data_IF_617616751885
#
_entry.id   IF_617616751885
#
_cell.length_a   1.000
_cell.length_b   1.000
_cell.length_c   1.000
_cell.angle_alpha   90.00
_cell.angle_beta   90.00
_cell.angle_gamma   90.00
#
_symmetry.space_group_name_H-M   'P 1'
#
loop_
_entity.id
_entity.type
_entity.pdbx_description
1 polymer ?
#
# COMPACT_ATOMS: atom_id res chain seq x y z
N UNK A 1 6.19 -14.23 12.08
CA UNK A 1 5.08 -13.95 12.93
C UNK A 1 3.72 -12.90 12.81
N UNK A 2 2.64 -13.85 12.11
CA UNK A 2 1.55 -12.86 11.91
C UNK A 2 0.62 -12.52 13.15
N UNK A 3 1.04 -11.22 13.95
CA UNK A 3 0.41 -11.03 14.72
C UNK A 3 -1.50 -10.50 13.84
N UNK A 4 -2.14 -11.56 14.26
CA UNK A 4 -3.34 -11.31 13.51
C UNK A 4 -4.04 -10.06 13.42
N UNK A 5 -4.29 -9.47 12.07
CA UNK A 5 -5.04 -8.32 11.96
C UNK A 5 -6.16 -8.03 13.03
N UNK A 6 -6.83 -9.12 12.91
CA UNK A 6 -7.84 -9.54 13.49
C UNK A 6 -7.90 -9.23 15.55
N UNK A 7 -6.70 -9.24 15.83
CA UNK A 7 -6.28 -9.29 17.77
C UNK A 7 -6.26 -7.55 17.48
N UNK A 8 -5.68 -7.05 16.80
CA UNK A 8 -5.83 -5.64 17.03
C UNK A 8 -7.02 -4.89 17.37
N UNK A 9 -8.37 -5.50 17.07
CA UNK A 9 -9.69 -5.02 17.19
C UNK A 9 -10.64 -5.74 18.39
N UNK A 10 -9.80 -6.49 19.14
CA UNK A 10 -10.54 -7.65 19.98
C UNK A 10 -10.94 -6.70 20.99
N UNK A 11 -11.98 -6.97 21.53
CA UNK A 11 -12.37 -6.41 22.75
C UNK A 11 -13.10 -7.48 23.62
N UNK A 12 -12.61 -7.10 25.12
CA UNK A 12 -12.79 -7.98 25.99
C UNK A 12 -13.19 -7.21 27.33
N UNK A 13 -14.19 -8.06 28.24
CA UNK A 13 -14.47 -7.40 29.24
C UNK A 13 -13.64 -8.08 30.60
N UNK A 14 -12.58 -7.41 31.70
CA UNK A 14 -12.07 -7.82 32.71
C UNK A 14 -12.93 -7.36 33.52
N UNK A 15 -12.76 -8.31 34.44
CA UNK A 15 -13.94 -8.36 35.79
C UNK A 15 -12.99 -7.99 37.21
N UNK A 16 -13.65 -7.73 37.98
CA UNK A 16 -12.71 -7.70 39.52
C UNK A 16 -11.78 -8.72 40.36
N UNK A 17 -12.26 -9.84 39.63
CA UNK A 17 -11.34 -11.25 40.05
C UNK A 17 -10.47 -11.21 38.88
N UNK A 18 -10.40 -10.20 38.07
CA UNK A 18 -8.96 -10.13 37.06
C UNK A 18 -9.13 -11.08 36.06
N UNK A 19 -10.42 -12.15 35.96
CA UNK A 19 -10.60 -12.78 34.63
C UNK A 19 -11.03 -12.00 33.86
N UNK A 20 -10.75 -12.12 32.07
CA UNK A 20 -11.09 -11.69 31.04
C UNK A 20 -12.36 -12.13 30.10
N UNK A 21 -13.34 -11.71 29.82
CA UNK A 21 -14.56 -12.66 29.07
C UNK A 21 -14.75 -11.59 27.68
N UNK A 22 -15.14 -12.25 26.59
CA UNK A 22 -15.16 -12.29 25.45
C UNK A 22 -16.64 -11.52 25.15
N UNK A 23 -17.15 -10.55 24.50
CA UNK A 23 -18.18 -9.88 24.68
C UNK A 23 -18.84 -9.24 23.17
N UNK A 24 -20.08 -9.31 23.03
CA UNK A 24 -20.86 -8.96 22.03
C UNK A 24 -20.66 -7.41 21.80
N UNK A 25 -21.18 -6.76 23.39
CA UNK A 25 -21.92 -5.69 23.60
C UNK A 25 -22.02 -5.09 24.82
N UNK A 26 -21.49 -4.04 25.31
CA UNK A 26 -22.18 -3.02 26.58
C UNK A 26 -22.30 -1.37 25.89
N UNK A 27 -23.73 -1.36 27.09
CA UNK A 27 -24.27 -0.37 27.13
C UNK A 27 -24.90 -0.14 28.55
N UNK A 28 -24.79 1.33 29.25
CA UNK A 28 -25.81 1.96 30.20
C UNK A 28 -26.69 3.12 29.75
N UNK A 29 -27.56 2.62 30.37
CA UNK A 29 -28.49 3.80 30.42
C UNK A 29 -29.20 3.85 32.00
N UNK A 30 -28.60 5.06 32.49
CA UNK A 30 -28.68 5.81 33.72
C UNK A 30 -27.91 4.73 34.55
N UNK A 31 -28.78 4.03 36.02
CA UNK A 31 -28.15 3.43 36.81
C UNK A 31 -27.92 1.78 36.32
N UNK A 32 -28.27 1.53 35.12
CA UNK A 32 -28.54 0.12 34.48
C UNK A 32 -27.46 -0.18 33.99
N UNK A 33 -26.29 -1.08 33.33
CA UNK A 33 -25.69 -1.58 32.59
C UNK A 33 -26.06 -2.92 32.09
N UNK A 34 -25.78 -3.21 30.29
CA UNK A 34 -26.04 -4.04 29.81
C UNK A 34 -24.88 -4.86 29.22
N UNK A 35 -24.80 -6.00 29.47
CA UNK A 35 -23.30 -6.93 28.87
C UNK A 35 -24.20 -8.34 28.39
N UNK A 36 -23.77 -7.92 27.36
CA UNK A 36 -24.05 -9.12 26.29
C UNK A 36 -22.69 -10.07 26.14
N UNK A 37 -22.47 -11.31 27.10
CA UNK A 37 -20.88 -12.07 26.78
C UNK A 37 -20.90 -12.85 25.17
N UNK A 38 -20.05 -13.52 24.68
CA UNK A 38 -20.06 -14.53 23.65
C UNK A 38 -20.66 -15.61 24.41
N UNK A 39 -21.36 -16.51 23.24
CA UNK A 39 -21.41 -17.83 23.54
C UNK A 39 -20.88 -18.80 24.44
N UNK A 40 -19.14 -19.10 24.17
CA UNK A 40 -18.00 -19.60 25.12
C UNK A 40 -18.05 -18.82 26.61
N UNK A 41 -18.78 -17.80 27.08
CA UNK A 41 -19.25 -17.51 28.74
C UNK A 41 -20.25 -18.04 29.00
N UNK A 42 -20.32 -18.85 30.25
CA UNK A 42 -20.74 -18.83 30.94
C UNK A 42 -21.61 -18.16 32.05
N UNK A 43 -22.54 -16.92 31.78
CA UNK A 43 -22.71 -16.12 32.61
C UNK A 43 -23.62 -16.58 33.58
N UNK A 44 -24.34 -17.83 34.00
CA UNK A 44 -25.00 -18.32 35.24
C UNK A 44 -23.82 -18.78 36.18
N UNK A 45 -22.64 -19.07 35.46
CA UNK A 45 -21.61 -19.18 36.65
C UNK A 45 -21.32 -18.09 37.17
N UNK A 46 -20.51 -16.77 36.52
CA UNK A 46 -20.47 -15.60 36.74
C UNK A 46 -21.37 -14.80 37.65
N UNK A 47 -22.93 -15.20 37.56
CA UNK A 47 -23.95 -14.72 38.16
C UNK A 47 -23.79 -15.16 40.04
N UNK A 48 -22.78 -16.00 40.01
CA UNK A 48 -22.85 -16.97 41.54
C UNK A 48 -22.38 -16.26 42.33
N UNK A 49 -21.26 -14.79 42.10
CA UNK A 49 -20.56 -14.51 42.62
C UNK A 49 -20.78 -12.52 42.17
N UNK A 50 -21.89 -11.47 42.87
CA UNK A 50 -21.97 -10.52 41.99
C UNK A 50 -20.85 -9.05 42.61
N UNK A 51 -19.61 -9.97 43.26
CA UNK A 51 -18.71 -9.03 43.42
C UNK A 51 -17.79 -8.88 42.64
N UNK A 52 -17.46 -9.79 41.73
CA UNK A 52 -17.15 -9.66 40.58
C UNK A 52 -17.61 -8.71 39.43
N UNK A 53 -18.50 -7.79 39.71
CA UNK A 53 -18.87 -6.68 38.73
C UNK A 53 -18.92 -5.51 39.55
N UNK A 54 -18.29 -5.55 40.59
CA UNK A 54 -18.07 -4.46 41.55
C UNK A 54 -17.05 -3.39 40.62
N UNK A 55 -16.03 -3.87 39.83
CA UNK A 55 -15.55 -3.73 38.80
C UNK A 55 -14.82 -4.39 37.47
N UNK A 56 -15.78 -3.16 35.89
CA UNK A 56 -15.91 -3.87 34.73
C UNK A 56 -14.82 -3.26 34.21
N UNK A 57 -13.99 -3.76 34.08
CA UNK A 57 -12.74 -2.87 32.83
C UNK A 57 -12.83 -3.31 31.42
N UNK A 58 -13.40 -2.57 30.42
CA UNK A 58 -13.60 -2.80 28.86
C UNK A 58 -12.37 -2.07 28.15
N UNK A 59 -11.37 -3.65 27.66
CA UNK A 59 -10.32 -3.19 26.70
C UNK A 59 -10.51 -3.46 25.19
N UNK A 60 -10.27 -3.03 24.15
CA UNK A 60 -10.21 -2.92 22.68
C UNK A 60 -8.73 -2.91 22.81
N UNK A 61 -8.02 -3.88 21.79
CA UNK A 61 -6.55 -3.73 21.11
C UNK A 61 -5.43 -3.62 22.22
N UNK A 62 -5.91 -3.94 23.48
CA UNK A 62 -4.87 -3.98 24.27
C UNK A 62 -4.76 -2.86 25.26
N UNK A 63 -5.69 -1.75 24.60
CA UNK A 63 -5.70 -0.52 25.80
C UNK A 63 -7.46 -0.51 26.29
N UNK A 64 -7.20 -0.08 27.40
CA UNK A 64 -8.28 0.51 28.48
C UNK A 64 -9.14 1.09 28.30
N UNK A 65 -10.26 1.06 27.48
CA UNK A 65 -11.56 2.24 27.11
C UNK A 65 -12.36 2.38 27.85
N UNK A 66 -12.84 1.42 28.71
CA UNK A 66 -13.89 1.95 29.59
C UNK A 66 -13.64 1.29 31.20
N UNK A 67 -13.94 1.98 31.80
CA UNK A 67 -14.56 1.47 33.47
C UNK A 67 -15.97 1.75 34.11
N UNK A 68 -16.20 0.68 34.12
CA UNK A 68 -17.62 0.71 35.45
C UNK A 68 -17.46 0.10 36.72
N UNK A 69 -17.87 0.76 37.50
CA UNK A 69 -18.17 0.42 39.16
C UNK A 69 -19.33 0.49 39.81
N UNK A 70 -19.19 -0.59 40.67
CA UNK A 70 -20.42 -0.64 41.57
C UNK A 70 -21.88 -1.38 40.94
N UNK A 71 -21.52 -2.06 39.80
CA UNK A 71 -22.59 -2.65 39.53
C UNK A 71 -23.52 -4.02 39.86
N UNK A 72 -23.23 -4.25 40.90
CA UNK A 72 -22.98 -5.51 41.50
C UNK A 72 -25.00 -6.25 41.72
N UNK A 73 -25.84 -5.22 41.60
CA UNK A 73 -26.93 -5.72 42.06
C UNK A 73 -27.40 -6.09 40.23
N UNK A 74 -27.94 -7.53 40.59
CA UNK A 74 -28.66 -7.43 39.37
C UNK A 74 -30.11 -7.40 39.02
N UNK A 75 -30.46 -6.65 38.00
CA UNK A 75 -31.29 -5.97 37.70
C UNK A 75 -32.49 -7.15 37.27
N UNK A 76 -32.04 -7.82 35.69
CA UNK A 76 -32.13 -8.54 35.17
C UNK A 76 -31.43 -9.31 34.36
N UNK A 77 -31.94 -10.52 33.30
CA UNK A 77 -30.99 -11.46 32.93
C UNK A 77 -31.98 -11.78 31.48
N UNK A 78 -31.39 -12.03 30.50
CA UNK A 78 -31.45 -13.25 29.54
C UNK A 78 -30.27 -13.74 29.40
N UNK A 79 -31.03 -15.24 29.97
CA UNK A 79 -29.39 -16.18 29.70
C UNK A 79 -29.73 -17.22 28.68
N UNK A 80 -30.78 -16.82 27.42
CA UNK A 80 -30.96 -17.67 26.16
C UNK A 80 -30.15 -16.45 24.91
N UNK A 81 -29.80 -15.44 25.57
CA UNK A 81 -28.64 -14.06 24.48
C UNK A 81 -27.39 -14.19 25.29
N UNK A 82 -26.91 -15.08 26.38
CA UNK A 82 -26.04 -14.62 27.41
C UNK A 82 -26.23 -13.28 27.88
N UNK A 83 -27.04 -12.06 27.72
CA UNK A 83 -26.84 -11.01 28.44
C UNK A 83 -27.93 -10.68 29.91
N UNK A 84 -26.93 -10.14 30.76
CA UNK A 84 -27.09 -9.60 32.31
C UNK A 84 -27.40 -7.89 32.47
N UNK A 85 -28.60 -7.35 33.15
CA UNK A 85 -28.75 -6.13 33.28
C UNK A 85 -27.97 -6.04 34.80
N UNK A 86 -27.77 -5.26 34.92
CA UNK A 86 -26.50 -5.07 36.68
C UNK A 86 -27.46 -3.51 36.89
N UNK A 87 -27.70 -3.08 37.88
CA UNK A 87 -27.71 -1.62 38.43
C UNK A 87 -26.40 -1.41 39.45
N UNK A 88 -26.31 -0.46 39.59
CA UNK A 88 -25.30 0.39 40.37
C UNK A 88 -25.94 0.84 41.62
N UNK A 89 -27.08 1.27 42.11
CA UNK A 89 -27.80 2.11 42.85
C UNK A 89 -28.83 0.96 43.72
N UNK A 90 -28.53 -0.18 43.57
CA UNK A 90 -29.09 -1.73 43.94
C UNK A 90 -30.97 -1.72 43.49
N UNK A 91 -31.03 -0.65 42.74
CA UNK A 91 -32.83 -0.72 41.92
C UNK A 91 -32.36 -2.53 41.52
N UNK A 92 -33.86 -3.29 41.67
CA UNK A 92 -33.79 -4.65 41.13
C UNK A 92 -35.28 -4.38 40.14
N UNK A 93 -35.40 -5.32 38.77
CA UNK A 93 -36.75 -5.06 38.36
C UNK A 93 -37.50 -5.10 38.71
N UNK A 94 -38.76 -4.50 38.92
CA UNK A 94 -40.06 -4.87 38.93
C UNK A 94 -41.19 -4.44 38.02
N UNK A 95 -41.35 -5.64 37.47
CA UNK A 95 -42.14 -5.82 36.23
C UNK A 95 -43.47 -4.65 36.06
N UNK A 96 -44.13 -4.64 37.63
CA UNK A 96 -45.39 -3.53 37.65
C UNK A 96 -45.31 -2.23 37.64
N UNK A 97 -43.71 -2.14 37.59
CA UNK A 97 -43.37 -0.04 37.73
C UNK A 97 -42.08 -0.13 36.96
N UNK A 98 -41.16 -1.09 36.37
CA UNK A 98 -39.68 -0.72 36.23
C UNK A 98 -40.33 -0.27 34.16
N UNK A 99 -41.74 -1.00 33.83
CA UNK A 99 -42.03 -0.73 32.24
C UNK A 99 -40.85 -1.46 31.60
N UNK A 100 -40.97 -1.52 30.11
CA UNK A 100 -39.05 -2.01 29.61
C UNK A 100 -38.14 -0.77 29.50
N UNK A 101 -37.42 -0.80 30.81
CA UNK A 101 -36.96 0.77 30.57
C UNK A 101 -35.54 0.65 29.56
N UNK A 102 -35.09 -0.82 28.68
CA UNK A 102 -34.82 -0.45 27.58
C UNK A 102 -35.75 -0.09 25.93
N UNK A 103 -35.74 0.24 25.35
CA UNK A 103 -36.45 0.21 23.85
C UNK A 103 -36.59 -1.05 23.45
N UNK A 104 -37.73 -1.19 22.86
CA UNK A 104 -37.51 -2.52 22.32
C UNK A 104 -36.40 -2.86 21.46
N UNK A 105 -35.42 -3.41 21.65
CA UNK A 105 -34.30 -3.71 20.93
C UNK A 105 -34.41 -2.77 19.37
N UNK A 106 -33.09 -2.37 19.57
CA UNK A 106 -33.27 -1.53 18.18
C UNK A 106 -32.80 -2.30 17.59
N UNK A 107 -33.69 -2.29 16.00
CA UNK A 107 -33.48 -3.32 15.08
C UNK A 107 -31.66 -3.44 15.22
N UNK A 108 -31.37 -4.25 14.95
CA UNK A 108 -29.93 -4.63 14.52
C UNK A 108 -29.68 -3.58 13.37
N UNK A 109 -28.56 -2.63 13.85
CA UNK A 109 -28.54 -1.52 12.80
C UNK A 109 -27.99 -2.04 11.32
N UNK A 110 -29.16 -2.06 10.56
CA UNK A 110 -29.12 -2.39 9.12
C UNK A 110 -27.93 -1.88 8.61
N UNK A 111 -26.56 -2.76 8.49
CA UNK A 111 -25.45 -2.47 7.66
C UNK A 111 -25.85 -2.39 6.69
N UNK A 112 -25.94 -1.14 5.76
CA UNK A 112 -26.26 -1.01 4.33
C UNK A 112 -25.45 -1.28 3.78
N UNK A 113 -26.03 -2.84 2.60
CA UNK A 113 -25.24 -3.52 1.58
C UNK A 113 -24.03 -2.33 0.80
N UNK A 114 -22.56 -2.73 1.00
CA UNK A 114 -22.01 -1.93 0.27
C UNK A 114 -22.55 -1.63 -1.16
N UNK A 115 -22.61 -0.26 -1.49
CA UNK A 115 -22.71 0.05 -2.71
C UNK A 115 -21.56 0.13 -4.21
N UNK A 116 -21.78 -0.29 -5.27
CA UNK A 116 -21.29 -0.66 -6.32
C UNK A 116 -20.10 -0.04 -6.05
N UNK A 117 -20.09 1.05 -5.80
CA UNK A 117 -18.51 2.07 -6.08
C UNK A 117 -17.80 1.97 -4.71
N UNK A 118 -18.10 1.58 -3.66
CA UNK A 118 -17.55 1.36 -2.16
C UNK A 118 -16.80 -0.01 -3.07
N UNK A 119 -17.90 -1.16 -3.44
CA UNK A 119 -17.09 -2.71 -3.64
C UNK A 119 -15.99 -2.21 -4.97
N UNK A 120 -16.12 -1.59 -5.98
CA UNK A 120 -15.28 -0.95 -6.89
C UNK A 120 -13.83 -0.40 -5.75
N UNK A 121 -14.11 0.69 -4.84
CA UNK A 121 -13.03 0.95 -4.54
C UNK A 121 -12.26 0.06 -3.09
N UNK A 122 -13.36 -0.54 -2.82
CA UNK A 122 -12.69 -1.95 -1.70
C UNK A 122 -11.54 -2.98 -3.01
N UNK A 123 -12.17 -3.08 -3.86
CA UNK A 123 -11.51 -3.69 -4.80
C UNK A 123 -9.70 -3.16 -5.39
N UNK A 124 -10.22 -1.95 -5.77
CA UNK A 124 -9.06 -1.22 -6.46
C UNK A 124 -8.05 -1.15 -5.04
N UNK A 125 -8.43 -0.60 -3.89
CA UNK A 125 -7.14 -1.01 -2.62
C UNK A 125 -6.94 -2.21 -2.45
N UNK A 126 -7.32 -3.40 -2.34
CA UNK A 126 -6.71 -5.17 -3.04
C UNK A 126 -5.95 -5.52 -3.76
N UNK A 127 -5.96 -4.68 -4.99
CA UNK A 127 -5.06 -4.60 -6.17
C UNK A 127 -4.22 -3.72 -5.90
N UNK A 128 -4.44 -2.39 -5.00
CA UNK A 128 -2.81 -1.94 -5.13
C UNK A 128 -2.37 -2.18 -3.76
N UNK A 129 -2.44 -2.70 -2.83
CA UNK A 129 -1.99 -4.04 -1.60
C UNK A 129 -0.89 -4.89 -2.54
N UNK A 130 -1.62 -5.78 -3.42
CA UNK A 130 -0.80 -6.90 -4.19
C UNK A 130 0.38 -5.80 -4.74
N UNK A 131 -0.21 -5.10 -5.76
CA UNK A 131 1.14 -3.96 -6.53
C UNK A 131 2.30 -4.07 -5.68
N UNK A 132 1.64 -3.25 -4.25
CA UNK A 132 2.96 -3.11 -3.52
C UNK A 132 3.42 -4.17 -3.17
N UNK A 133 2.75 -5.23 -2.31
CA UNK A 133 3.38 -7.04 -2.17
C UNK A 133 4.49 -6.99 -3.39
N UNK A 134 3.96 -7.56 -4.65
CA UNK A 134 4.97 -7.81 -5.42
C UNK A 134 5.81 -7.10 -5.91
N UNK A 135 5.74 -5.67 -6.01
CA UNK A 135 7.54 -4.50 -6.23
C UNK A 135 8.17 -4.48 -4.69
N UNK A 136 7.45 -4.76 -4.01
CA UNK A 136 8.18 -4.90 -2.34
C UNK A 136 9.13 -6.07 -2.12
N UNK A 137 8.90 -7.46 -2.65
CA UNK A 137 9.00 -8.72 -2.72
C UNK A 137 10.11 -8.86 -3.31
N UNK A 138 9.80 -7.79 -4.69
CA UNK A 138 11.51 -7.97 -5.51
C UNK A 138 11.28 -9.14 -6.44
N UNK A 139 12.24 -9.55 -6.94
CA UNK A 139 12.61 -10.82 -7.70
C UNK A 139 13.56 -12.21 -8.23
N UNK A 140 13.26 -12.95 -8.19
CA UNK A 140 14.06 -14.03 -7.92
C UNK A 140 15.06 -14.09 -9.48
N UNK A 141 16.46 -14.03 -9.45
CA UNK A 141 17.23 -14.61 -10.17
C UNK A 141 17.96 -15.67 -9.86
N UNK A 142 18.26 -16.23 -10.64
CA UNK A 142 19.83 -17.37 -10.53
C UNK A 142 21.14 -17.01 -10.17
N UNK A 143 21.45 -17.13 -9.06
CA UNK A 143 22.95 -17.06 -9.00
C UNK A 143 23.46 -18.36 -8.79
N UNK A 144 24.98 -18.24 -9.08
CA UNK A 144 25.29 -19.64 -9.42
C UNK A 144 24.65 -21.04 -8.90
N UNK A 145 24.06 -21.34 -9.77
CA UNK A 145 22.43 -22.33 -9.44
C UNK A 145 21.92 -22.25 -8.90
N UNK A 146 21.59 -21.40 -7.96
CA UNK A 146 20.43 -21.68 -7.07
C UNK A 146 19.57 -20.09 -7.32
N UNK A 147 18.42 -20.37 -7.26
CA UNK A 147 17.32 -19.66 -7.16
C UNK A 147 17.39 -18.55 -5.79
N UNK A 148 18.02 -17.51 -6.09
CA UNK A 148 18.21 -16.03 -4.28
C UNK A 148 16.88 -15.13 -5.09
N UNK A 149 16.29 -14.81 -3.98
CA UNK A 149 15.37 -13.43 -3.56
C UNK A 149 16.00 -12.17 -3.46
N UNK A 150 15.36 -10.86 -3.86
CA UNK A 150 15.85 -9.76 -4.21
C UNK A 150 15.06 -9.08 -3.88
N UNK A 151 14.58 -8.21 -2.80
CA UNK A 151 14.01 -7.16 -2.40
C UNK A 151 13.81 -5.93 -2.80
N UNK A 152 13.07 -5.14 -3.23
CA UNK A 152 13.28 -4.21 -3.92
C UNK A 152 12.24 -3.23 -2.53
N UNK A 153 12.95 -3.17 -1.73
CA UNK A 153 12.38 -1.78 -0.41
C UNK A 153 13.62 -0.83 -0.64
N UNK A 154 12.47 0.21 -0.23
CA UNK A 154 13.39 1.54 -0.24
C UNK A 154 14.44 1.75 -0.40
N UNK A 155 15.74 1.48 0.73
CA UNK A 155 16.59 0.98 0.83
C UNK A 155 17.69 0.13 -0.41
N UNK A 156 16.68 -0.84 -0.81
CA UNK A 156 17.43 -1.70 -1.95
C UNK A 156 17.20 -0.86 -3.45
N UNK A 157 16.51 0.08 -3.26
CA UNK A 157 16.50 0.70 -4.78
C UNK A 157 17.14 1.52 -4.78
N UNK A 158 18.07 2.49 -3.91
CA UNK A 158 18.88 3.45 -3.82
C UNK A 158 20.48 2.56 -3.86
N UNK A 159 20.37 1.54 -3.11
CA UNK A 159 22.06 0.41 -3.03
C UNK A 159 22.12 -0.34 -4.60
N UNK A 160 20.41 -0.65 -5.09
CA UNK A 160 20.76 -1.73 -6.33
C UNK A 160 21.27 -0.51 -7.25
N UNK A 161 20.36 0.99 -7.27
CA UNK A 161 21.35 1.86 -8.50
C UNK A 161 22.60 2.40 -8.27
N UNK A 162 23.15 2.22 -7.07
CA UNK A 162 24.65 2.75 -6.79
C UNK A 162 25.56 1.86 -7.43
N UNK A 163 24.94 0.27 -6.88
CA UNK A 163 25.88 -0.59 -7.27
C UNK A 163 25.94 -1.03 -8.96
N UNK A 164 25.03 -0.83 -9.58
CA UNK A 164 24.69 -0.98 -11.13
C UNK A 164 25.81 0.35 -11.64
N UNK A 165 25.68 1.80 -11.07
CA UNK A 165 26.25 2.42 -11.56
C UNK A 165 28.00 2.48 -11.49
N UNK A 166 28.21 2.22 -10.36
CA UNK A 166 29.74 1.63 -10.28
C UNK A 166 30.24 0.78 -10.96
N UNK A 167 29.43 -0.27 -10.79
CA UNK A 167 29.77 -1.51 -11.77
C UNK A 167 30.19 -1.39 -13.36
N UNK A 168 29.38 -0.26 -13.40
CA UNK A 168 29.44 -0.29 -15.01
C UNK A 168 30.51 1.06 -15.46
N UNK A 169 30.81 2.04 -14.78
CA UNK A 169 31.53 2.96 -14.67
C UNK A 169 33.09 2.41 -14.25
N UNK A 170 33.43 1.85 -13.69
CA UNK A 170 34.74 0.95 -12.93
C UNK A 170 35.00 -0.31 -13.54
N UNK A 171 34.05 -0.69 -13.99
CA UNK A 171 33.90 -2.76 -15.02
C UNK A 171 34.20 -3.34 -13.43
N UNK A 172 33.96 -3.32 -12.24
CA UNK A 172 34.17 -3.57 -11.14
C UNK A 172 33.40 -4.29 -10.57
N UNK A 173 33.51 -6.16 -9.75
CA UNK A 173 32.30 -6.04 -8.86
C UNK A 173 32.05 -5.57 -7.64
N UNK A 174 30.92 -5.63 -7.87
CA UNK A 174 30.21 -4.60 -6.65
C UNK A 174 29.44 -6.07 -5.06
N UNK A 175 30.13 -4.99 -4.05
CA UNK A 175 30.02 -5.79 -2.72
C UNK A 175 27.84 -5.93 -2.70
N UNK A 176 27.39 -6.77 -3.23
CA UNK A 176 25.65 -6.81 -3.02
C UNK A 176 25.18 -7.76 -2.34
N UNK A 177 23.69 -7.94 -2.11
CA UNK A 177 23.52 -9.78 -1.63
C UNK A 177 21.45 -9.81 -1.81
N UNK A 178 21.77 -11.32 -1.57
CA UNK A 178 20.28 -11.79 -1.47
C UNK A 178 19.61 -11.38 -0.70
N UNK A 179 18.21 -11.93 -0.40
CA UNK A 179 17.39 -11.62 0.91
C UNK A 179 18.08 -12.80 1.84
N UNK A 180 17.92 -12.52 3.24
CA UNK A 180 18.54 -13.29 3.83
C UNK A 180 20.16 -14.21 3.85
N UNK A 181 20.67 -13.50 2.71
CA UNK A 181 22.29 -13.87 2.44
C UNK A 181 23.01 -13.10 2.62
N UNK A 182 24.07 -13.47 3.37
CA UNK A 182 25.80 -13.17 2.96
C UNK A 182 26.31 -12.23 2.10
N UNK A 183 26.71 -11.04 2.23
CA UNK A 183 27.13 -10.15 1.08
C UNK A 183 28.45 -10.69 0.16
N UNK A 184 28.34 -10.70 -0.65
CA UNK A 184 29.19 -11.16 -1.86
C UNK A 184 29.68 -10.27 -2.87
N UNK A 185 30.34 -10.19 -3.52
CA UNK A 185 30.88 -9.69 -4.50
C UNK A 185 30.19 -10.10 -5.97
N UNK A 186 29.51 -9.08 -6.74
CA UNK A 186 28.27 -9.27 -7.94
C UNK A 186 28.86 -8.96 -9.33
N UNK A 187 29.45 -9.28 -10.24
CA UNK A 187 29.73 -8.96 -11.49
C UNK A 187 29.44 -7.80 -12.41
N UNK A 188 29.87 -7.12 -12.84
CA UNK A 188 29.26 -5.90 -13.32
C UNK A 188 27.67 -6.84 -14.35
N UNK A 189 27.97 -7.88 -15.21
CA UNK A 189 26.69 -8.31 -15.60
C UNK A 189 25.54 -8.81 -14.44
N UNK A 190 26.20 -9.41 -13.83
CA UNK A 190 24.96 -9.93 -12.61
C UNK A 190 24.54 -8.99 -12.21
N UNK A 191 25.06 -7.61 -11.63
CA UNK A 191 24.17 -6.48 -10.90
C UNK A 191 23.27 -5.82 -11.86
N UNK A 192 24.16 -5.41 -12.98
CA UNK A 192 22.80 -5.18 -13.69
C UNK A 192 21.81 -6.16 -14.26
N UNK A 193 21.91 -7.54 -14.26
CA UNK A 193 21.10 -8.58 -14.96
C UNK A 193 19.77 -8.15 -13.85
N UNK A 194 20.35 -7.98 -12.45
CA UNK A 194 19.36 -7.44 -11.53
C UNK A 194 18.93 -6.38 -11.63
N UNK A 195 19.36 -5.86 -11.40
CA UNK A 195 18.75 -4.14 -12.09
C UNK A 195 17.66 -4.14 -12.96
N UNK A 196 17.77 -4.88 -14.24
CA UNK A 196 16.83 -4.57 -15.23
C UNK A 196 15.65 -5.89 -14.71
N UNK A 197 15.85 -6.74 -14.17
CA UNK A 197 14.99 -7.47 -13.57
C UNK A 197 13.81 -6.31 -12.67
N UNK A 198 14.76 -5.86 -12.13
CA UNK A 198 13.81 -4.99 -11.03
C UNK A 198 13.07 -3.96 -11.25
N UNK A 199 13.97 -3.40 -12.26
CA UNK A 199 12.85 -2.27 -13.39
C UNK A 199 11.86 -2.36 -14.04
N UNK A 200 11.84 -3.73 -14.40
CA UNK A 200 10.76 -4.92 -15.28
C UNK A 200 9.72 -5.14 -14.71
N UNK A 201 9.66 -5.02 -13.26
CA UNK A 201 9.18 -5.52 -12.03
C UNK A 201 8.44 -4.86 -11.86
N UNK A 202 9.11 -3.56 -11.72
CA UNK A 202 8.46 -2.24 -10.67
C UNK A 202 7.33 -1.38 -11.83
N UNK A 203 7.90 -1.87 -12.90
CA UNK A 203 6.99 -1.27 -14.66
C UNK A 203 6.24 -2.27 -14.48
N UNK A 204 6.29 -3.34 -14.49
CA UNK A 204 5.15 -4.16 -14.73
C UNK A 204 4.27 -4.04 -14.19
N UNK A 205 4.26 -4.16 -12.46
CA UNK A 205 3.43 -4.35 -11.55
C UNK A 205 2.32 -2.54 -11.38
N UNK A 206 2.86 -1.68 -11.30
CA UNK A 206 2.70 -0.36 -11.76
C UNK A 206 1.96 -0.20 -12.97
N UNK A 207 2.34 -0.63 -14.07
CA UNK A 207 1.40 -0.05 -15.58
C UNK A 207 0.36 -1.32 -15.45
N UNK A 208 0.54 -2.92 -15.46
CA UNK A 208 -0.49 -3.91 -14.85
C UNK A 208 -1.72 -3.05 -13.77
N UNK A 209 -1.49 -2.41 -12.26
CA UNK A 209 -2.34 -2.56 -11.83
C UNK A 209 -3.21 -1.01 -11.88
N UNK A 210 -2.54 -0.39 -12.75
CA UNK A 210 -3.00 1.10 -13.27
C UNK A 210 -4.10 0.99 -14.66
N UNK A 211 -3.85 -0.36 -15.23
CA UNK A 211 -4.37 -0.73 -16.63
C UNK A 211 -5.44 -1.71 -15.53
N UNK A 212 -5.86 -2.43 -14.75
CA UNK A 212 -7.09 -3.42 -13.86
C UNK A 212 -7.74 -2.55 -13.10
N UNK A 213 -7.07 -1.08 -12.76
CA UNK A 213 -8.03 0.01 -11.91
C UNK A 213 -8.57 0.48 -13.15
N UNK A 214 -8.55 0.64 -14.32
CA UNK A 214 -9.30 1.46 -15.28
C UNK A 214 -10.18 0.31 -15.56
N UNK A 215 -10.02 -0.69 -15.74
CA UNK A 215 -10.59 -2.16 -16.31
C UNK A 215 -12.24 -2.06 -14.87
N UNK A 216 -11.54 -2.28 -13.78
CA UNK A 216 -12.24 -2.05 -13.16
C UNK A 216 -13.55 -1.42 -12.86
N UNK A 217 -13.07 0.31 -13.42
CA UNK A 217 -13.90 1.42 -13.48
C UNK A 217 -15.44 0.81 -14.31
N UNK A 218 -14.80 0.31 -14.92
CA UNK A 218 -16.10 0.02 -16.45
C UNK A 218 -16.66 -0.75 -16.11
N UNK A 219 -17.08 -1.73 -14.71
CA UNK A 219 -17.89 -2.55 -14.46
C UNK A 219 -18.97 -2.27 -13.69
N UNK A 220 -20.29 -2.78 -14.55
CA UNK A 220 -21.69 -2.32 -13.77
C UNK A 220 -22.16 -3.57 -12.48
N UNK A 221 -21.90 -4.93 -12.83
CA UNK A 221 -22.39 -5.31 -11.49
C UNK A 221 -21.22 -5.51 -10.69
N UNK A 222 -21.87 -5.82 -9.18
CA UNK A 222 -20.81 -6.28 -7.51
C UNK A 222 -20.03 -7.44 -7.83
N UNK A 223 -20.87 -8.51 -8.84
CA UNK A 223 -20.39 -9.43 -9.32
C UNK A 223 -18.85 -9.37 -10.00
N UNK A 224 -19.33 -8.64 -10.86
CA UNK A 224 -18.35 -8.90 -12.02
C UNK A 224 -17.27 -8.02 -11.01
N UNK A 225 -17.20 -6.96 -10.51
CA UNK A 225 -15.95 -6.75 -9.73
C UNK A 225 -15.15 -7.29 -8.52
N UNK A 226 -16.31 -8.26 -8.22
CA UNK A 226 -15.84 -9.27 -7.19
C UNK A 226 -14.96 -10.34 -7.76
N UNK A 227 -15.26 -10.75 -8.97
CA UNK A 227 -14.80 -11.89 -9.98
C UNK A 227 -13.07 -11.52 -10.22
N UNK A 228 -12.88 -10.17 -10.13
CA UNK A 228 -11.13 -9.25 -10.93
C UNK A 228 -10.00 -9.60 -9.53
N UNK A 229 -9.60 -10.61 -9.91
CA UNK A 229 -8.18 -10.60 -9.34
C UNK A 229 -6.73 -10.57 -9.69
N UNK A 230 -6.03 -9.91 -8.63
CA UNK A 230 -4.35 -9.52 -9.24
C UNK A 230 -3.93 -11.17 -9.76
N UNK A 231 -3.32 -10.59 -11.22
CA UNK A 231 -2.46 -11.66 -12.14
C UNK A 231 -3.97 -12.23 -13.24
N UNK A 232 -4.81 -11.64 -13.28
CA UNK A 232 -6.16 -11.96 -14.35
C UNK A 232 -5.25 -11.33 -15.60
N UNK A 233 -5.77 -12.23 -16.88
CA UNK A 233 -4.91 -11.49 -18.26
C UNK A 233 -5.72 -10.23 -18.25
N UNK A 234 -4.91 -9.06 -18.58
CA UNK A 234 -5.45 -8.03 -19.60
C UNK A 234 -5.47 -8.27 -20.97
N UNK A 235 -6.72 -7.90 -21.38
CA UNK A 235 -7.15 -7.84 -22.38
C UNK A 235 -7.63 -6.62 -23.22
N UNK A 236 -7.81 -6.75 -24.39
CA UNK A 236 -8.26 -5.09 -25.17
C UNK A 236 -7.22 -3.98 -25.04
N UNK A 237 -7.83 -2.64 -24.99
CA UNK A 237 -7.03 -1.65 -24.83
C UNK A 237 -6.56 -1.36 -23.65
N UNK A 238 -6.84 -2.10 -22.79
CA UNK A 238 -5.79 -2.52 -21.68
C UNK A 238 -4.35 -3.06 -21.64
N UNK A 239 -4.43 -4.24 -22.42
CA UNK A 239 -3.01 -4.68 -22.97
C UNK A 239 -2.39 -4.10 -23.88
N UNK A 240 -2.92 -3.50 -25.08
CA UNK A 240 -2.35 -2.53 -25.62
C UNK A 240 -1.55 -1.95 -25.03
N UNK A 241 -1.78 -1.08 -24.34
CA UNK A 241 -1.48 0.08 -23.27
C UNK A 241 -0.09 -0.48 -22.74
N UNK A 242 -0.74 -1.66 -22.03
CA UNK A 242 0.32 -2.06 -20.92
C UNK A 242 1.34 -2.56 -21.56
N UNK A 243 1.40 -3.62 -23.10
CA UNK A 243 2.52 -3.84 -23.67
C UNK A 243 3.52 -2.36 -24.45
N UNK A 244 2.32 -1.55 -24.81
CA UNK A 244 3.17 -0.28 -24.99
C UNK A 244 4.00 0.31 -24.21
N UNK A 245 3.66 0.24 -22.87
CA UNK A 245 4.38 1.06 -21.91
C UNK A 245 5.85 -0.16 -21.23
N UNK A 246 5.41 -1.37 -21.81
CA UNK A 246 6.36 -2.12 -21.39
C UNK A 246 7.27 -1.95 -22.34
N UNK A 247 7.78 -2.30 -23.84
CA UNK A 247 8.06 -2.18 -24.73
C UNK A 247 9.14 -0.28 -24.81
N UNK A 248 8.22 0.51 -24.39
CA UNK A 248 9.07 1.77 -24.12
C UNK A 248 9.72 1.96 -22.67
N UNK A 249 9.46 1.50 -21.89
CA UNK A 249 10.28 1.15 -20.43
C UNK A 249 12.17 0.41 -20.85
N UNK A 250 11.34 -0.63 -21.20
CA UNK A 250 12.74 -1.61 -21.87
C UNK A 250 13.68 -0.63 -22.60
N UNK A 251 13.51 -0.15 -23.93
CA UNK A 251 14.34 1.06 -24.47
C UNK A 251 14.76 1.89 -23.40
N UNK A 252 13.79 2.97 -22.40
CA UNK A 252 14.32 3.85 -21.64
C UNK A 252 15.74 3.02 -20.61
N UNK A 253 15.56 1.75 -20.14
CA UNK A 253 16.28 0.95 -19.29
C UNK A 253 17.64 1.09 -19.91
N UNK A 254 17.62 0.19 -21.02
CA UNK A 254 18.70 0.25 -22.29
C UNK A 254 19.21 1.48 -22.78
N UNK A 255 18.35 2.34 -22.99
CA UNK A 255 19.33 3.35 -23.15
C UNK A 255 20.04 4.05 -21.77
N UNK A 256 19.63 4.51 -20.61
CA UNK A 256 19.76 4.68 -19.74
C UNK A 256 21.16 3.82 -19.26
N UNK A 257 21.42 2.36 -19.54
CA UNK A 257 22.44 1.87 -19.48
C UNK A 257 23.64 2.07 -20.85
N UNK A 258 22.94 2.08 -21.58
CA UNK A 258 24.49 2.54 -22.92
C UNK A 258 24.94 3.49 -22.13
N UNK A 259 24.04 5.02 -21.85
CA UNK A 259 24.68 6.09 -21.28
C UNK A 259 25.59 5.92 -20.25
N UNK A 260 25.67 4.89 -19.68
CA UNK A 260 26.21 4.71 -18.66
C UNK A 260 27.98 4.00 -18.99
N UNK A 261 28.10 2.89 -19.87
CA UNK A 261 29.36 2.72 -20.63
C UNK A 261 29.73 3.91 -21.52
N UNK A 262 29.31 4.84 -21.38
CA UNK A 262 30.48 6.15 -22.18
C UNK A 262 30.93 5.56 -23.62
N UNK A 263 30.22 5.33 -24.53
CA UNK A 263 30.18 5.55 -25.98
C UNK A 263 31.36 7.36 -25.91
N UNK A 264 32.18 7.53 -26.06
CA UNK A 264 32.78 8.08 -26.60
C UNK A 264 33.06 8.03 -27.80
N UNK A 265 31.57 8.60 -28.77
CA UNK A 265 32.01 8.73 -29.84
C UNK A 265 33.01 9.75 -30.41
N UNK A 266 34.23 9.29 -30.70
CA UNK A 266 34.54 10.08 -31.23
C UNK A 266 34.89 10.66 -32.85
N UNK A 267 33.92 11.59 -32.74
CA UNK A 267 34.21 12.48 -33.72
C UNK A 267 35.42 12.26 -34.13
N UNK A 268 35.68 12.15 -35.55
CA UNK A 268 37.14 12.41 -35.98
C UNK A 268 37.38 13.77 -36.06
N UNK A 269 38.60 14.58 -35.28
CA UNK A 269 38.82 15.58 -35.42
C UNK A 269 40.06 15.55 -37.03
N UNK A 270 38.94 16.40 -37.37
CA UNK A 270 40.08 16.77 -39.09
C UNK A 270 40.65 17.98 -38.85
N UNK A 271 42.00 17.78 -38.09
CA UNK A 271 42.50 18.68 -38.28
C UNK A 271 43.44 18.81 -39.14
N UNK A 272 43.52 19.07 -40.36
CA UNK A 272 45.09 20.50 -40.77
C UNK A 272 45.01 20.42 -42.10
N UNK A 273 44.56 21.31 -42.74
CA UNK A 273 46.14 22.04 -43.83
C UNK A 273 46.05 23.79 -43.79
N UNK A 274 46.49 24.58 -43.36
CA UNK A 274 47.40 25.36 -43.70
C UNK A 274 47.72 25.66 -44.84
N UNK A 275 46.89 27.38 -45.17
CA UNK A 275 48.10 28.16 -45.45
C UNK A 275 47.87 29.24 -45.56
N UNK A 276 48.59 30.20 -44.86
CA UNK A 276 48.66 31.45 -44.58
C UNK A 276 49.05 32.41 -45.88
N UNK A 277 48.79 33.17 -46.25
CA UNK A 277 49.10 34.46 -47.61
C UNK A 277 48.26 35.74 -46.98
N UNK A 278 49.01 36.55 -46.70
CA UNK A 278 49.18 38.08 -46.86
C UNK A 278 48.84 38.20 -48.10
N UNK A 279 48.30 39.80 -48.66
CA UNK A 279 48.91 40.75 -48.81
C UNK A 279 47.81 41.76 -49.69
N UNK A 280 47.65 42.77 -49.34
CA UNK A 280 46.58 43.61 -50.12
C UNK A 280 47.45 44.67 -51.27
N UNK A 281 46.66 45.06 -52.22
CA UNK A 281 47.27 45.83 -53.38
C UNK A 281 45.63 46.43 -53.93
N UNK A 282 45.72 47.59 -54.02
CA UNK A 282 45.66 48.66 -55.02
C UNK A 282 44.57 48.35 -56.56
N UNK A 283 44.09 49.44 -56.90
CA UNK A 283 43.67 50.60 -57.36
C UNK A 283 43.59 50.45 -58.23
N UNK A 284 42.76 50.68 -59.32
CA UNK A 284 42.40 51.68 -60.39
C UNK A 284 41.00 51.60 -61.19
N UNK A 285 40.61 53.05 -61.11
CA UNK A 285 39.73 53.74 -61.87
C UNK A 285 38.78 53.21 -62.82
N UNK A 286 37.36 54.29 -62.77
CA UNK A 286 37.49 55.41 -63.68
C UNK A 286 36.05 55.71 -63.28
N UNK A 287 36.31 57.12 -62.71
CA UNK A 287 35.26 58.23 -63.90
C UNK A 287 33.62 58.38 -63.79
N UNK A 288 32.80 59.61 -63.42
CA UNK A 288 32.33 60.31 -63.98
C UNK A 288 30.55 60.26 -63.61
N UNK A 289 30.01 60.97 -62.68
CA UNK A 289 29.42 62.67 -63.33
C UNK A 289 27.94 62.52 -62.80
N UNK A 290 27.49 63.62 -62.49
CA UNK A 290 26.43 64.39 -62.52
C UNK A 290 25.33 64.50 -61.11
N UNK A 291 25.58 65.42 -60.52
CA UNK A 291 24.65 65.99 -60.17
C UNK A 291 23.12 66.04 -60.08
N UNK A 292 22.53 66.25 -59.01
CA UNK A 292 21.09 66.86 -58.79
C UNK A 292 19.85 65.91 -58.62
N UNK A 293 19.30 66.57 -57.26
CA UNK A 293 17.86 67.02 -56.83
C UNK A 293 16.90 66.24 -57.54
N UNK A 294 15.70 66.13 -56.55
CA UNK A 294 14.43 66.30 -56.69
C UNK A 294 13.33 65.18 -56.97
N UNK A 295 13.01 64.45 -55.96
CA UNK A 295 11.47 64.43 -55.39
C UNK A 295 10.08 64.68 -56.43
N UNK A 296 9.41 63.89 -56.68
CA UNK A 296 8.41 63.99 -56.49
C UNK A 296 7.70 62.30 -56.68
N UNK A 297 6.75 61.97 -56.30
CA UNK A 297 6.04 60.38 -56.52
C UNK A 297 5.02 59.83 -55.41
#
# INVERSE_FOLDING_TARGET
MEENILDMFKQEIQLANGEKYNFHHVQTIGNIIELQFESDVNVSLLLKDMSIFSLIQVFSGGALFNVFKNFITLYNKDLDNNTIYLSCDGSVYDPETSGSIWPDPMPEPEIPEPTLEEIKSQKINEILESCNFNITHGVYMEVNGEQKLFSYKTEDQSNLLNAVQLAIATQMSMPYHADGCTCRLFTPEEITTLYIKEMTNLTHHQTYTNQLKLYIKTLETKEEVNAVLYGNELTGEYLDTYNMIMAQSQLVVQKYLESLTGTVTDEKKDEDVDTDKSANETVDENANNAESSDSKG
#
